data_IF_344151849909
#
_entry.id   IF_344151849909
#
_cell.length_a   1.000
_cell.length_b   1.000
_cell.length_c   1.000
_cell.angle_alpha   90.00
_cell.angle_beta   90.00
_cell.angle_gamma   90.00
#
_symmetry.space_group_name_H-M   'P 1'
#
loop_
_entity.id
_entity.type
_entity.pdbx_description
1 polymer ?
#
# COMPACT_ATOMS: atom_id res chain seq x y z
N UNK A 1 16.17 5.82 14.06
CA UNK A 1 15.36 4.62 12.81
C UNK A 1 14.91 5.68 11.48
N UNK A 2 14.40 5.19 10.81
CA UNK A 2 13.79 5.72 9.43
C UNK A 2 12.13 6.61 9.98
N UNK A 3 12.05 4.95 10.10
CA UNK A 3 10.73 5.13 10.98
C UNK A 3 10.28 4.34 11.92
N UNK A 4 8.84 4.88 12.21
CA UNK A 4 8.64 3.29 13.66
C UNK A 4 7.32 3.01 12.74
N UNK A 5 6.69 2.26 12.72
CA UNK A 5 5.43 0.92 11.84
C UNK A 5 4.90 0.76 13.03
N UNK A 6 3.47 0.90 12.57
CA UNK A 6 2.52 0.61 13.40
C UNK A 6 2.61 0.40 15.26
N UNK A 7 2.88 1.26 15.65
CA UNK A 7 3.21 1.69 17.36
C UNK A 7 2.30 1.24 18.17
N UNK A 8 1.02 1.66 18.04
CA UNK A 8 -0.02 0.86 18.89
C UNK A 8 -1.49 0.52 17.63
N UNK A 9 -2.45 0.21 18.16
CA UNK A 9 -3.72 0.25 17.84
C UNK A 9 -3.95 0.96 16.81
N UNK A 10 -4.22 0.16 15.63
CA UNK A 10 -4.78 0.45 13.86
C UNK A 10 -6.07 1.95 14.33
N UNK A 11 -7.21 1.41 15.05
CA UNK A 11 -7.89 2.79 15.41
C UNK A 11 -7.59 3.65 16.10
N UNK A 12 -7.02 3.87 17.13
CA UNK A 12 -6.61 4.33 17.89
C UNK A 12 -5.97 5.69 17.51
N UNK A 13 -6.55 7.16 16.74
CA UNK A 13 -5.72 8.05 16.19
C UNK A 13 -4.87 8.84 17.08
N UNK A 14 -5.77 8.98 18.27
CA UNK A 14 -5.28 10.16 18.76
C UNK A 14 -3.85 9.59 19.71
N UNK A 15 -3.47 8.29 19.92
CA UNK A 15 -2.70 7.51 20.55
C UNK A 15 -1.39 7.53 19.76
N UNK A 16 -1.46 7.38 18.30
CA UNK A 16 -0.65 7.50 17.18
C UNK A 16 -0.44 9.14 17.20
N UNK A 17 -1.37 10.39 17.40
CA UNK A 17 -0.53 11.43 17.45
C UNK A 17 0.30 11.80 18.46
N UNK A 18 -0.44 11.26 20.01
CA UNK A 18 0.50 11.85 20.87
C UNK A 18 1.91 10.99 20.57
N UNK A 19 2.16 10.22 19.83
CA UNK A 19 3.25 9.11 19.77
C UNK A 19 3.92 9.74 19.05
N UNK A 20 3.67 10.13 17.77
CA UNK A 20 4.07 11.21 16.64
C UNK A 20 4.92 12.42 17.25
N UNK A 21 3.90 12.85 18.18
CA UNK A 21 4.61 14.25 18.82
C UNK A 21 5.93 13.83 19.50
N UNK A 22 5.70 13.01 20.56
CA UNK A 22 6.62 11.98 21.43
C UNK A 22 7.97 11.79 21.14
N UNK A 23 8.01 11.07 19.58
CA UNK A 23 9.03 10.15 19.26
C UNK A 23 9.90 11.24 18.39
N UNK A 24 9.84 12.47 17.86
CA UNK A 24 9.56 13.72 16.96
C UNK A 24 11.24 13.67 17.13
N UNK A 25 11.85 13.45 16.47
CA UNK A 25 11.66 13.65 14.82
C UNK A 25 11.42 12.33 14.00
N UNK A 26 11.66 11.32 14.45
CA UNK A 26 11.22 10.23 14.18
C UNK A 26 10.03 10.10 13.85
N UNK A 27 9.66 9.74 12.60
CA UNK A 27 8.37 9.72 11.68
C UNK A 27 7.84 8.33 12.23
N UNK A 28 6.49 7.83 12.12
CA UNK A 28 5.51 6.92 11.86
C UNK A 28 5.32 6.66 10.61
N UNK A 29 5.12 5.65 10.48
CA UNK A 29 4.39 4.78 9.07
C UNK A 29 3.53 3.98 9.94
N UNK A 30 2.38 3.75 8.87
CA UNK A 30 0.79 2.72 9.48
C UNK A 30 0.08 2.93 8.07
N UNK A 31 -0.74 1.82 8.10
CA UNK A 31 -1.85 1.39 7.13
C UNK A 31 -2.01 -0.03 6.75
N UNK A 32 -1.76 -0.74 6.68
CA UNK A 32 -1.91 -2.08 7.11
C UNK A 32 -3.13 -2.72 7.46
N UNK A 33 -3.73 -2.21 8.55
CA UNK A 33 -4.14 -2.29 9.39
C UNK A 33 -5.42 -1.23 9.09
N UNK A 34 -5.79 -0.09 8.56
CA UNK A 34 -6.41 0.85 7.94
C UNK A 34 -7.74 0.28 7.09
N UNK A 35 -9.25 0.16 7.54
CA UNK A 35 -9.65 -0.31 6.62
C UNK A 35 -10.32 0.35 5.34
N UNK A 36 -10.35 1.63 5.31
CA UNK A 36 -10.98 2.77 4.76
C UNK A 36 -10.32 3.86 4.66
N UNK A 37 -10.62 4.59 3.34
CA UNK A 37 -10.70 6.32 3.57
C UNK A 37 -10.67 7.29 4.59
N UNK A 38 -11.58 6.90 5.32
CA UNK A 38 -12.42 7.60 6.29
C UNK A 38 -11.32 7.61 7.33
N UNK A 39 -10.94 6.49 8.02
CA UNK A 39 -10.00 6.42 8.95
C UNK A 39 -8.30 7.04 8.74
N UNK A 40 -8.10 6.76 7.40
CA UNK A 40 -6.92 7.34 6.74
C UNK A 40 -6.78 8.73 6.53
N UNK A 41 -7.87 9.45 6.24
CA UNK A 41 -7.80 11.19 6.45
C UNK A 41 -8.43 11.79 7.82
N UNK A 42 -8.61 10.40 8.94
CA UNK A 42 -8.85 11.18 9.95
C UNK A 42 -7.04 11.11 10.77
N UNK A 43 -6.50 9.97 10.63
CA UNK A 43 -4.75 10.33 10.70
C UNK A 43 -4.12 11.21 10.23
N UNK A 44 -4.67 10.98 9.24
CA UNK A 44 -3.77 12.49 8.04
C UNK A 44 -4.23 14.00 8.76
N UNK A 45 -5.25 13.91 9.00
CA UNK A 45 -5.59 15.47 9.88
C UNK A 45 -5.50 15.52 11.05
N UNK A 46 -5.36 14.23 11.79
CA UNK A 46 -4.61 15.12 13.39
C UNK A 46 -3.07 14.98 13.23
N UNK A 47 -2.57 14.60 12.61
CA UNK A 47 -0.86 14.39 12.23
C UNK A 47 -0.34 13.31 12.86
N UNK A 48 -1.19 12.15 12.96
CA UNK A 48 -1.14 10.79 13.69
C UNK A 48 -0.01 9.40 12.48
N UNK A 49 0.37 10.14 11.64
CA UNK A 49 1.48 9.52 10.41
C UNK A 49 1.85 10.14 9.63
N UNK A 50 3.28 9.93 9.40
CA UNK A 50 3.90 10.81 7.98
C UNK A 50 3.89 9.88 6.89
N UNK A 51 3.88 8.63 7.17
CA UNK A 51 4.25 7.38 5.92
C UNK A 51 2.99 6.85 5.74
N UNK A 52 2.41 6.81 4.41
CA UNK A 52 1.14 6.03 4.19
C UNK A 52 1.32 4.50 3.73
N UNK A 53 0.68 3.99 5.09
CA UNK A 53 0.81 2.25 3.88
C UNK A 53 -0.39 1.63 4.00
N UNK A 54 -1.39 2.19 2.69
CA UNK A 54 -2.39 1.84 1.62
C UNK A 54 -2.00 0.55 1.46
N UNK A 55 -2.93 -0.93 1.86
CA UNK A 55 -2.77 -1.96 1.38
C UNK A 55 -4.02 -2.05 0.29
N UNK A 56 -4.29 -2.12 -1.15
CA UNK A 56 -5.21 -2.59 -1.63
C UNK A 56 -5.94 -4.29 -1.29
N UNK A 57 -5.31 -5.22 -0.54
CA UNK A 57 -6.05 -6.42 0.07
C UNK A 57 -6.57 -6.05 1.55
N UNK A 58 -6.41 -5.19 2.37
CA UNK A 58 -7.05 -4.35 3.46
C UNK A 58 -7.97 -3.87 3.06
N UNK A 59 -7.62 -2.81 2.19
CA UNK A 59 -8.95 -1.66 1.65
C UNK A 59 -9.84 -2.44 0.88
N UNK A 60 -11.09 -1.64 -0.11
CA UNK A 60 -11.59 -2.52 -0.66
C UNK A 60 -10.91 -2.43 -2.24
N UNK A 61 -9.98 -2.70 -1.97
CA UNK A 61 -9.55 -3.13 -3.55
C UNK A 61 -8.69 -1.69 -4.60
N UNK A 62 -8.14 -2.12 -5.66
CA UNK A 62 -7.62 -1.29 -6.09
C UNK A 62 -8.04 0.44 -6.05
N UNK A 63 -9.37 0.62 -6.33
CA UNK A 63 -10.00 1.78 -5.93
C UNK A 63 -10.11 2.65 -5.12
N UNK A 64 -10.05 1.91 -4.02
CA UNK A 64 -9.97 2.17 -2.53
C UNK A 64 -8.93 2.89 -2.38
N UNK A 65 -7.81 1.71 -2.08
CA UNK A 65 -6.14 2.66 -2.43
C UNK A 65 -6.05 3.56 -2.99
N UNK A 66 -6.61 3.71 -4.61
CA UNK A 66 -6.44 5.02 -5.38
C UNK A 66 -6.91 6.48 -4.48
N UNK A 67 -7.87 6.47 -3.92
CA UNK A 67 -8.65 7.15 -3.15
C UNK A 67 -7.88 7.35 -2.25
N UNK A 68 -7.09 6.66 -1.40
CA UNK A 68 -6.01 7.00 -0.22
C UNK A 68 -5.19 7.62 -1.35
N UNK A 69 -4.45 7.10 -1.72
CA UNK A 69 -3.33 7.52 -2.92
C UNK A 69 -3.49 9.30 -3.14
N UNK A 70 -4.64 9.64 -3.80
CA UNK A 70 -5.19 11.16 -3.75
C UNK A 70 -5.42 11.81 -2.81
N UNK A 71 -6.16 11.26 -1.59
CA UNK A 71 -5.79 11.65 -0.30
C UNK A 71 -4.35 11.75 0.31
N UNK A 72 -3.80 10.99 0.16
CA UNK A 72 -2.03 11.29 0.73
C UNK A 72 -1.86 12.88 0.08
N UNK A 73 -1.91 12.89 -1.27
CA UNK A 73 -1.34 13.95 -2.12
C UNK A 73 -1.73 14.80 -1.75
N UNK A 74 -3.23 15.14 -1.30
CA UNK A 74 -4.12 16.53 -0.89
C UNK A 74 -2.85 16.80 0.66
N UNK A 75 -2.35 15.85 1.45
CA UNK A 75 -2.02 16.44 2.51
C UNK A 75 -0.74 16.47 2.71
N UNK A 76 0.03 16.14 1.59
CA UNK A 76 1.51 16.22 0.93
C UNK A 76 2.31 15.02 1.70
N UNK A 77 1.84 13.69 1.66
CA UNK A 77 1.83 12.56 2.80
C UNK A 77 2.61 11.75 1.95
N UNK A 78 3.44 11.05 1.52
CA UNK A 78 4.35 10.11 0.29
C UNK A 78 3.45 8.49 1.00
N UNK A 79 3.36 7.93 0.01
CA UNK A 79 2.74 6.61 0.14
C UNK A 79 3.79 5.57 -0.19
N UNK A 80 3.48 4.62 0.98
CA UNK A 80 4.48 3.84 0.71
C UNK A 80 3.93 2.31 1.17
N UNK A 81 3.39 1.93 0.24
CA UNK A 81 2.35 0.80 0.55
C UNK A 81 2.34 -0.44 1.50
N UNK A 82 2.00 -1.19 2.46
CA UNK A 82 2.47 -2.74 2.97
C UNK A 82 2.24 -3.69 1.68
N UNK A 83 2.65 -4.27 1.60
CA UNK A 83 2.65 -5.63 0.51
C UNK A 83 1.66 -6.73 0.81
N UNK A 84 -0.14 -6.83 1.63
CA UNK A 84 -0.56 -7.70 1.67
C UNK A 84 -0.45 -8.96 0.61
N UNK A 85 -0.21 -8.09 -0.44
CA UNK A 85 -0.02 -8.54 -1.71
C UNK A 85 1.36 -9.60 -2.19
N UNK A 86 1.94 -9.54 -1.22
CA UNK A 86 3.58 -9.92 -1.60
C UNK A 86 3.98 -9.09 -2.73
N UNK A 87 3.97 -7.51 -3.07
CA UNK A 87 4.48 -6.84 -4.25
C UNK A 87 3.88 -6.97 -5.21
N UNK A 88 2.60 -8.13 -5.59
CA UNK A 88 2.20 -8.62 -7.02
C UNK A 88 1.23 -7.08 -7.63
N UNK A 89 0.56 -6.62 -7.07
CA UNK A 89 -0.49 -5.63 -7.77
C UNK A 89 0.07 -3.88 -7.06
N UNK A 90 0.87 -4.61 -5.89
CA UNK A 90 1.34 -3.01 -5.16
C UNK A 90 2.53 -2.30 -6.15
N UNK A 91 3.25 -3.44 -6.86
CA UNK A 91 4.31 -3.24 -7.63
C UNK A 91 3.91 -1.83 -9.07
N UNK A 92 2.70 -2.40 -9.47
CA UNK A 92 1.71 -1.78 -10.48
C UNK A 92 1.30 -0.20 -10.00
N UNK A 93 1.00 -0.44 -8.69
CA UNK A 93 -0.34 1.04 -8.13
C UNK A 93 1.09 1.74 -7.57
N UNK A 94 2.16 1.49 -7.27
CA UNK A 94 3.04 2.48 -7.03
C UNK A 94 3.71 3.19 -8.30
N UNK A 95 3.90 2.02 -9.53
CA UNK A 95 4.00 2.98 -10.74
C UNK A 95 3.32 3.68 -11.36
N UNK A 96 1.62 3.25 -11.31
CA UNK A 96 0.69 4.47 -11.45
C UNK A 96 0.61 5.69 -10.76
N UNK A 97 0.88 5.58 -9.27
CA UNK A 97 1.10 6.89 -8.30
C UNK A 97 2.39 7.74 -9.02
N UNK A 98 3.70 7.09 -9.46
CA UNK A 98 4.79 8.00 -9.93
C UNK A 98 3.92 8.37 -11.36
N UNK A 99 3.88 7.60 -12.19
CA UNK A 99 3.91 7.94 -13.52
C UNK A 99 2.47 9.09 -13.94
N UNK A 100 1.30 8.74 -13.32
CA UNK A 100 -0.02 9.36 -13.52
C UNK A 100 -0.31 10.51 -12.43
N UNK A 101 0.26 10.76 -11.11
CA UNK A 101 0.00 11.31 -10.10
C UNK A 101 1.59 12.64 -9.92
N UNK A 102 2.66 11.95 -10.41
CA UNK A 102 4.03 12.27 -10.47
C UNK A 102 4.37 12.17 -8.60
N UNK A 103 4.03 11.27 -8.23
CA UNK A 103 4.53 10.86 -6.35
C UNK A 103 5.92 10.13 -6.74
N UNK A 104 6.37 10.52 -6.16
CA UNK A 104 8.15 10.33 -5.75
C UNK A 104 8.05 8.54 -4.94
N UNK A 105 8.86 7.55 -6.00
CA UNK A 105 9.10 6.19 -5.53
C UNK A 105 10.05 6.31 -4.51
N UNK A 106 9.24 6.46 -3.56
CA UNK A 106 10.56 5.82 -2.41
C UNK A 106 10.88 4.63 -2.01
N UNK A 107 10.14 3.71 -1.46
CA UNK A 107 10.30 2.53 -1.31
C UNK A 107 8.95 1.54 -2.00
N UNK A 108 8.95 0.47 -2.13
CA UNK A 108 8.17 -0.51 -1.72
C UNK A 108 8.31 -1.96 -1.33
N UNK A 109 8.08 -2.51 -0.67
CA UNK A 109 8.60 -3.12 0.82
C UNK A 109 8.48 -4.69 -0.15
N UNK A 110 9.57 -5.48 0.02
CA UNK A 110 9.52 -6.77 -0.54
C UNK A 110 9.53 -8.20 0.10
N UNK A 111 8.54 -9.15 -0.07
CA UNK A 111 9.02 -10.30 0.40
C UNK A 111 8.44 -11.26 -0.28
N UNK A 112 9.43 -12.31 -0.14
CA UNK A 112 9.26 -13.37 -1.76
C UNK A 112 8.37 -14.51 -1.13
N UNK A 113 8.24 -14.78 -0.15
CA UNK A 113 7.29 -15.53 0.58
C UNK A 113 6.54 -16.71 -0.49
N UNK A 114 5.42 -15.83 -1.09
CA UNK A 114 4.40 -16.25 -2.13
C UNK A 114 5.10 -16.32 -3.25
N UNK A 115 5.54 -16.18 -3.56
CA UNK A 115 6.68 -15.79 -5.39
C UNK A 115 6.32 -17.13 -6.19
N UNK A 116 6.20 -18.40 -5.54
CA UNK A 116 6.11 -19.62 -6.08
C UNK A 116 4.80 -19.95 -6.57
N UNK A 117 3.97 -19.32 -6.39
CA UNK A 117 2.57 -19.40 -6.44
C UNK A 117 1.56 -18.47 -7.54
N UNK A 118 2.75 -17.84 -7.87
CA UNK A 118 2.36 -16.78 -9.20
C UNK A 118 2.22 -16.76 -10.64
N UNK A 119 2.04 -16.96 -11.43
CA UNK A 119 2.45 -17.16 -12.80
C UNK A 119 3.37 -16.00 -12.97
N UNK A 120 2.92 -14.77 -12.80
CA UNK A 120 3.80 -13.60 -13.10
C UNK A 120 4.38 -12.75 -11.91
N UNK A 121 5.57 -13.64 -11.22
CA UNK A 121 5.45 -13.00 -9.66
C UNK A 121 6.60 -11.97 -10.08
N UNK A 122 6.27 -11.01 -9.25
CA UNK A 122 6.89 -9.59 -8.81
C UNK A 122 8.81 -9.77 -8.98
N UNK A 123 9.72 -9.20 -9.50
CA UNK A 123 10.45 -9.56 -9.54
C UNK A 123 11.57 -8.63 -9.17
N UNK A 124 12.36 -8.73 -8.18
CA UNK A 124 13.39 -7.97 -7.93
C UNK A 124 15.12 -8.17 -7.67
N UNK A 125 15.79 -7.05 -8.49
CA UNK A 125 16.93 -7.48 -8.56
C UNK A 125 17.80 -6.24 -8.30
N UNK A 126 19.04 -6.10 -7.80
CA UNK A 126 20.12 -5.31 -7.18
C UNK A 126 19.37 -4.23 -6.46
N UNK A 127 18.25 -4.17 -5.44
CA UNK A 127 17.55 -3.73 -4.58
C UNK A 127 16.02 -2.80 -5.89
N UNK A 128 15.93 -3.31 -6.81
CA UNK A 128 14.79 -2.73 -7.77
C UNK A 128 13.79 -3.87 -7.90
N UNK A 129 12.59 -3.25 -8.15
CA UNK A 129 11.55 -3.76 -8.43
C UNK A 129 11.92 -3.87 -10.32
N UNK A 130 11.75 -5.11 -10.79
CA UNK A 130 11.18 -4.57 -12.47
C UNK A 130 10.15 -4.62 -12.68
N UNK A 131 10.36 -3.71 -13.60
CA UNK A 131 8.70 -3.14 -13.95
C UNK A 131 8.07 -4.58 -14.83
N UNK A 132 6.70 -4.79 -14.45
CA UNK A 132 5.80 -5.47 -15.48
C UNK A 132 5.65 -5.31 -16.33
N UNK A 133 5.58 -6.45 -17.29
CA UNK A 133 5.45 -6.17 -19.07
C UNK A 133 4.10 -7.02 -19.64
N UNK A 134 3.87 -7.79 -18.58
CA UNK A 134 2.56 -8.44 -19.13
C UNK A 134 1.07 -7.46 -18.90
N UNK A 135 0.02 -7.88 -19.43
CA UNK A 135 -1.34 -7.28 -18.99
C UNK A 135 -2.16 -8.38 -17.87
N UNK A 136 -2.44 -7.23 -17.24
CA UNK A 136 -2.89 -7.69 -15.89
C UNK A 136 -2.50 -7.39 -14.27
N UNK A 137 -2.76 -7.59 -13.27
CA UNK A 137 -2.16 -7.31 -11.87
C UNK A 137 -1.31 -8.03 -11.84
N UNK A 138 -0.56 -9.20 -12.33
CA UNK A 138 0.40 -9.92 -11.79
C UNK A 138 -0.35 -11.22 -10.82
N UNK A 139 -1.11 -11.05 -10.36
CA UNK A 139 -1.98 -11.81 -9.22
C UNK A 139 -2.51 -13.30 -9.64
N UNK A 140 -2.27 -13.70 -11.09
CA UNK A 140 -3.02 -14.80 -11.48
C UNK A 140 -2.26 -16.20 -10.77
N UNK A 141 -2.53 -16.92 -10.07
CA UNK A 141 -2.19 -17.87 -9.38
C UNK A 141 -2.02 -19.54 -10.44
N UNK A 142 -0.75 -20.26 -10.20
CA UNK A 142 -1.27 -21.76 -10.94
C UNK A 142 -2.28 -22.46 -10.69
N UNK A 143 -3.02 -22.88 -11.17
CA UNK A 143 -4.31 -24.16 -10.99
C UNK A 143 -5.08 -23.44 -10.58
N UNK A 144 -4.97 -21.91 -10.14
CA UNK A 144 -6.58 -21.02 -9.98
C UNK A 144 -6.92 -20.43 -11.57
N UNK A 145 -8.23 -20.98 -11.36
CA UNK A 145 -9.02 -20.38 -13.22
C UNK A 145 -10.35 -19.51 -12.60
N UNK A 146 -10.09 -18.11 -13.02
CA UNK A 146 -11.14 -17.43 -12.45
C UNK A 146 -12.64 -18.43 -12.41
N UNK A 147 -12.95 -17.75 -11.56
CA UNK A 147 -15.17 -18.44 -11.65
C UNK A 147 -15.63 -17.50 -12.85
N UNK A 148 -15.49 -18.56 -14.32
CA UNK A 148 -16.96 -17.32 -15.02
C UNK A 148 -18.11 -17.43 -14.45
N UNK A 149 -17.94 -15.47 -13.87
CA UNK A 149 -19.66 -15.37 -13.04
C UNK A 149 -20.45 -15.72 -14.01
N UNK A 150 -21.57 -16.39 -13.83
CA UNK A 150 -22.48 -17.11 -14.53
C UNK A 150 -23.18 -15.47 -15.12
N UNK A 151 -23.44 -15.31 -16.82
CA UNK A 151 -23.34 -13.93 -17.21
C UNK A 151 -25.14 -13.85 -17.72
N UNK A 152 -25.55 -13.47 -16.34
CA UNK A 152 -27.43 -12.78 -15.83
C UNK A 152 -27.39 -12.48 -16.96
N UNK A 153 -28.15 -13.04 -17.87
CA UNK A 153 -28.85 -12.49 -19.15
C UNK A 153 -30.02 -11.18 -18.69
#
# INVERSE_FOLDING_TARGET
PYFVEEPTHPDDVLAHRMLAEAIAPTRIALGEHVPNRILFKNMMRAGALHFVQADCTRLAGISEFLAVSLLARKFGLPIVPHVGDMGQIHQHLVLFNHVALGDEVLFLESIPHLRKHFITPARVENGVYITPELAGSSSDLHGVRPAVAPVSR
#
